data_IF_045305457782
#
_entry.id   IF_045305457782
#
_cell.length_a   1.000
_cell.length_b   1.000
_cell.length_c   1.000
_cell.angle_alpha   90.00
_cell.angle_beta   90.00
_cell.angle_gamma   90.00
#
_symmetry.space_group_name_H-M   'P 1'
#
loop_
_entity.id
_entity.type
_entity.pdbx_description
1 polymer ?
#
# COMPACT_ATOMS: atom_id res chain seq x y z
N UNK A 1 51.52 -41.36 -2.39
CA UNK A 1 52.16 -40.17 -2.82
C UNK A 1 51.75 -39.84 -4.23
N UNK A 2 51.79 -38.70 -4.69
CA UNK A 2 51.30 -37.79 -5.72
C UNK A 2 49.46 -38.47 -6.48
N UNK A 3 49.00 -37.36 -5.98
CA UNK A 3 48.34 -36.27 -6.50
C UNK A 3 47.29 -36.70 -8.07
N UNK A 4 46.04 -36.45 -8.66
CA UNK A 4 45.50 -35.77 -8.46
C UNK A 4 44.83 -35.25 -9.59
N UNK A 5 44.01 -34.99 -10.49
CA UNK A 5 43.22 -34.12 -11.30
C UNK A 5 41.89 -34.38 -11.34
N UNK A 6 41.14 -33.61 -10.85
CA UNK A 6 40.04 -33.15 -10.60
C UNK A 6 38.75 -32.91 -12.18
N UNK A 7 37.76 -33.54 -12.56
CA UNK A 7 36.93 -32.69 -13.70
C UNK A 7 36.10 -32.12 -13.02
N UNK A 8 35.82 -30.69 -12.73
CA UNK A 8 34.73 -29.86 -13.22
C UNK A 8 34.10 -30.03 -14.21
N UNK A 9 32.50 -30.69 -14.25
CA UNK A 9 31.49 -30.05 -15.05
C UNK A 9 31.11 -29.02 -14.19
N UNK A 10 31.46 -27.89 -14.93
CA UNK A 10 30.59 -26.91 -14.80
C UNK A 10 29.41 -27.08 -15.83
N UNK A 11 28.10 -27.34 -15.45
CA UNK A 11 26.99 -27.20 -16.31
C UNK A 11 27.04 -25.82 -16.57
N UNK A 12 27.35 -24.51 -17.83
CA UNK A 12 26.65 -23.14 -17.47
C UNK A 12 25.11 -23.37 -18.20
N UNK A 13 24.81 -23.22 -17.21
CA UNK A 13 23.21 -22.54 -17.09
C UNK A 13 23.32 -21.17 -18.29
N UNK A 14 22.25 -20.92 -19.46
CA UNK A 14 22.47 -19.72 -19.99
C UNK A 14 21.82 -19.02 -19.52
N UNK A 15 22.82 -17.75 -19.56
CA UNK A 15 22.55 -16.37 -18.81
C UNK A 15 21.35 -15.49 -19.04
N UNK A 16 20.50 -16.09 -20.46
CA UNK A 16 19.01 -15.42 -20.18
C UNK A 16 17.92 -15.70 -19.50
N UNK A 17 18.14 -16.21 -18.25
CA UNK A 17 16.63 -16.75 -17.37
C UNK A 17 16.91 -15.81 -16.04
N UNK A 18 17.45 -15.08 -16.09
CA UNK A 18 17.37 -13.80 -14.91
C UNK A 18 16.58 -12.94 -15.01
N UNK A 19 16.02 -13.09 -16.08
CA UNK A 19 14.94 -12.06 -16.45
C UNK A 19 14.02 -11.99 -15.27
N UNK A 20 14.23 -11.04 -14.30
CA UNK A 20 13.58 -10.23 -13.49
C UNK A 20 12.48 -11.21 -12.07
N UNK A 21 13.41 -12.06 -11.15
CA UNK A 21 12.72 -11.56 -10.27
C UNK A 21 12.63 -10.26 -9.62
N UNK A 22 11.42 -9.24 -10.41
CA UNK A 22 11.37 -8.21 -9.61
C UNK A 22 11.42 -7.71 -8.58
N UNK A 23 12.86 -7.23 -7.50
CA UNK A 23 12.65 -7.50 -5.83
C UNK A 23 11.01 -6.05 -5.94
N UNK A 24 10.14 -6.66 -4.68
CA UNK A 24 9.32 -6.28 -4.51
C UNK A 24 9.46 -4.84 -4.41
N UNK A 25 9.06 -3.85 -5.60
CA UNK A 25 9.21 -2.46 -5.88
C UNK A 25 8.50 -1.73 -4.67
N UNK A 26 9.09 -1.15 -3.74
CA UNK A 26 8.27 0.11 -2.81
C UNK A 26 8.34 1.16 -3.52
N UNK A 27 6.92 1.30 -4.15
CA UNK A 27 6.41 2.53 -4.82
C UNK A 27 6.71 3.66 -4.26
N UNK A 28 7.99 4.48 -4.99
CA UNK A 28 8.33 5.61 -3.99
C UNK A 28 7.66 6.73 -4.20
N UNK A 29 6.82 6.82 -4.97
CA UNK A 29 6.08 7.94 -5.80
C UNK A 29 4.15 7.59 -6.26
N UNK A 30 3.72 7.96 -5.48
CA UNK A 30 2.09 7.73 -6.38
C UNK A 30 2.11 7.98 -7.75
N UNK A 31 1.62 7.13 -8.63
CA UNK A 31 1.31 6.92 -10.27
C UNK A 31 0.53 8.10 -10.45
N UNK A 32 1.03 8.61 -11.90
CA UNK A 32 0.12 9.90 -12.57
C UNK A 32 -1.12 9.06 -12.29
N UNK A 33 -2.86 9.79 -12.57
CA UNK A 33 -3.89 9.96 -12.73
C UNK A 33 -4.26 9.53 -14.10
N UNK A 34 -4.78 8.20 -14.72
CA UNK A 34 -5.06 8.46 -16.24
C UNK A 34 -6.36 7.32 -16.30
N UNK A 35 -7.46 8.00 -15.08
CA UNK A 35 -8.88 7.71 -15.29
C UNK A 35 -8.81 6.31 -14.98
N UNK A 36 -8.01 4.85 -15.20
CA UNK A 36 -8.19 4.08 -14.47
C UNK A 36 -8.72 3.66 -12.86
N UNK A 37 -9.24 2.62 -12.43
CA UNK A 37 -9.40 2.18 -11.18
C UNK A 37 -7.96 2.27 -10.85
N UNK A 38 -7.45 3.19 -9.45
CA UNK A 38 -6.46 2.97 -8.84
C UNK A 38 -6.56 2.99 -7.45
N UNK A 39 -6.32 1.58 -6.57
CA UNK A 39 -6.24 1.33 -5.09
C UNK A 39 -5.41 2.86 -4.23
N UNK A 40 -6.64 2.95 -3.78
CA UNK A 40 -5.58 4.66 -3.04
C UNK A 40 -6.02 4.19 -1.50
N UNK A 41 -4.57 4.02 -0.49
CA UNK A 41 -4.35 3.75 0.53
C UNK A 41 -4.37 5.05 1.44
N UNK A 42 -4.73 5.32 2.52
CA UNK A 42 -4.98 5.91 3.33
C UNK A 42 -3.48 5.70 4.19
N UNK A 43 -2.24 6.68 4.56
CA UNK A 43 -1.48 6.80 5.35
C UNK A 43 -2.21 7.44 6.69
N UNK A 44 -1.35 7.06 7.70
CA UNK A 44 -1.57 8.33 8.84
C UNK A 44 0.01 7.83 9.59
N UNK A 45 0.34 8.34 10.54
CA UNK A 45 1.73 9.18 11.19
C UNK A 45 2.51 9.81 10.64
N UNK A 46 3.76 9.79 10.93
CA UNK A 46 4.97 10.86 10.24
C UNK A 46 5.13 10.70 9.34
N UNK A 47 5.74 11.52 8.51
CA UNK A 47 6.51 11.88 7.18
C UNK A 47 7.10 10.28 6.34
N UNK A 48 6.51 10.34 5.30
CA UNK A 48 7.47 8.96 4.77
C UNK A 48 8.75 9.42 4.38
N UNK A 49 9.76 8.91 4.96
CA UNK A 49 11.07 8.76 5.17
C UNK A 49 11.37 7.16 5.57
N UNK A 50 12.62 6.97 5.46
CA UNK A 50 12.76 5.25 5.34
C UNK A 50 12.88 4.57 6.76
N UNK A 51 12.62 5.73 7.47
CA UNK A 51 11.75 5.08 9.08
C UNK A 51 10.17 5.18 9.37
N UNK A 52 9.79 6.06 8.32
CA UNK A 52 7.95 5.95 8.26
C UNK A 52 6.93 4.41 8.10
N UNK A 53 8.00 3.89 7.36
CA UNK A 53 7.67 2.43 7.46
C UNK A 53 7.39 1.57 8.73
N UNK A 54 8.04 1.98 9.94
CA UNK A 54 8.72 1.44 11.32
C UNK A 54 7.50 2.55 12.07
N UNK A 55 6.59 2.13 12.34
CA UNK A 55 5.81 2.46 13.88
C UNK A 55 6.45 3.06 15.06
N UNK A 56 5.76 3.35 15.79
CA UNK A 56 6.07 3.57 17.53
C UNK A 56 6.51 2.64 18.21
N UNK A 57 8.29 2.69 18.27
CA UNK A 57 8.92 1.38 18.61
C UNK A 57 9.45 0.56 18.04
N UNK A 58 9.61 0.91 16.54
CA UNK A 58 10.53 -0.07 15.65
C UNK A 58 9.30 -1.09 15.25
N UNK A 59 8.45 -1.69 15.90
CA UNK A 59 7.16 -2.14 14.72
C UNK A 59 6.29 -1.75 13.40
N UNK A 60 5.91 -2.47 12.12
CA UNK A 60 5.67 -1.71 11.44
C UNK A 60 4.37 -0.42 11.55
N UNK A 61 4.31 0.52 10.64
CA UNK A 61 3.08 1.34 10.92
C UNK A 61 2.17 0.52 10.33
N UNK A 62 0.67 0.72 10.96
CA UNK A 62 -0.98 -0.25 10.89
C UNK A 62 -0.85 -0.25 9.61
N UNK A 63 -1.07 1.30 9.09
CA UNK A 63 -1.31 1.23 7.92
C UNK A 63 -0.66 0.50 6.24
N UNK A 64 0.48 0.81 6.73
CA UNK A 64 2.01 0.03 6.06
C UNK A 64 1.82 -1.64 5.91
N UNK A 65 0.80 -2.13 6.89
CA UNK A 65 0.92 -3.86 6.57
C UNK A 65 0.58 -4.22 5.39
N UNK A 66 0.66 -4.86 5.01
CA UNK A 66 0.77 -6.50 4.03
C UNK A 66 1.04 -4.61 2.17
N UNK A 67 1.54 -3.40 2.44
CA UNK A 67 1.98 -2.98 1.31
C UNK A 67 3.22 -3.70 0.96
N UNK A 68 2.95 -3.52 -0.24
CA UNK A 68 2.16 -3.30 -1.06
C UNK A 68 1.69 -5.19 -2.25
N UNK A 69 1.35 -5.88 -1.11
CA UNK A 69 1.69 -6.95 -1.42
C UNK A 69 -0.20 -7.03 -1.53
N UNK A 70 -1.12 -6.26 -0.55
CA UNK A 70 -2.70 -6.33 -0.49
C UNK A 70 -2.92 -5.84 -1.78
N UNK A 71 -2.15 -4.28 -2.12
CA UNK A 71 -3.09 -3.64 -3.32
C UNK A 71 -2.64 -4.78 -4.77
N UNK A 72 -1.87 -5.22 -5.13
CA UNK A 72 -1.47 -6.22 -6.36
C UNK A 72 -2.14 -7.31 -6.34
N UNK A 73 -2.83 -7.95 -4.83
CA UNK A 73 -3.78 -8.91 -5.00
C UNK A 73 -5.13 -8.99 -5.10
N UNK A 74 -5.57 -7.67 -4.60
CA UNK A 74 -6.60 -6.97 -5.15
C UNK A 74 -7.28 -6.48 -6.51
N UNK A 75 -6.00 -5.95 -6.88
CA UNK A 75 -5.51 -5.66 -8.02
C UNK A 75 -6.16 -6.79 -9.13
N UNK A 76 -4.90 -7.53 -9.17
CA UNK A 76 -5.51 -9.02 -9.82
C UNK A 76 -6.74 -9.48 -9.62
N UNK A 77 -7.14 -9.68 -8.41
CA UNK A 77 -8.73 -10.06 -8.25
C UNK A 77 -9.52 -9.55 -8.72
N UNK A 78 -9.43 -8.10 -8.82
CA UNK A 78 -10.76 -7.17 -9.63
C UNK A 78 -10.72 -7.43 -10.89
N UNK A 79 -8.98 -7.08 -12.06
CA UNK A 79 -9.21 -7.56 -13.09
C UNK A 79 -9.48 -8.86 -13.68
N UNK A 80 -9.45 -9.89 -13.11
CA UNK A 80 -9.95 -11.50 -13.02
C UNK A 80 -11.48 -11.70 -12.81
N UNK A 81 -12.12 -10.84 -12.54
CA UNK A 81 -13.37 -11.25 -11.34
C UNK A 81 -14.51 -9.58 -12.09
N UNK A 82 -13.89 -8.92 -12.67
CA UNK A 82 -15.08 -8.09 -13.27
C UNK A 82 -14.33 -6.99 -14.72
N UNK A 83 -14.98 -6.75 -15.14
CA UNK A 83 -14.95 -5.67 -16.56
C UNK A 83 -14.33 -4.41 -15.96
N UNK A 84 -13.74 -4.15 -14.50
CA UNK A 84 -12.99 -2.99 -14.39
C UNK A 84 -11.61 -3.12 -15.03
N UNK A 85 -10.81 -2.18 -15.16
CA UNK A 85 -9.73 -2.16 -16.39
C UNK A 85 -9.20 -1.27 -15.08
N UNK A 86 -8.13 -2.21 -13.62
CA UNK A 86 -7.59 -1.62 -12.93
C UNK A 86 -5.93 -0.99 -13.14
N UNK A 87 -5.34 -0.43 -12.85
CA UNK A 87 -4.47 0.16 -13.17
C UNK A 87 -3.46 -1.47 -12.08
N UNK A 88 -2.52 -1.82 -12.69
CA UNK A 88 -1.98 -2.54 -12.59
C UNK A 88 -0.36 -2.90 -11.96
N UNK A 89 0.15 -1.34 -11.88
CA UNK A 89 1.27 -1.17 -11.31
C UNK A 89 1.63 -1.06 -10.50
N UNK A 90 0.93 -1.08 -9.25
CA UNK A 90 0.63 -0.28 -8.15
C UNK A 90 -0.19 0.13 -7.29
N UNK A 91 -0.26 1.17 -6.19
CA UNK A 91 -1.28 1.66 -5.31
C UNK A 91 -0.74 2.82 -4.94
N UNK A 92 -1.45 3.49 -5.06
CA UNK A 92 -1.08 5.02 -4.26
C UNK A 92 -1.44 5.52 -2.80
N UNK A 93 -0.24 6.30 -2.43
CA UNK A 93 -0.79 6.66 -1.02
C UNK A 93 -1.01 7.77 -0.82
N UNK A 94 -2.24 7.96 -0.22
CA UNK A 94 -2.74 9.48 0.55
C UNK A 94 -2.46 10.07 1.67
N UNK A 95 -2.10 11.17 1.81
CA UNK A 95 -2.59 11.87 3.45
C UNK A 95 -4.23 12.34 2.65
N UNK A 96 -4.73 12.17 4.09
CA UNK A 96 -6.40 12.26 4.48
C UNK A 96 -6.61 13.81 3.63
N UNK A 97 -6.08 15.02 3.75
CA UNK A 97 -5.74 16.04 3.48
C UNK A 97 -5.10 16.39 2.02
N UNK A 98 -4.76 15.76 1.54
CA UNK A 98 -4.44 15.63 0.03
C UNK A 98 -5.05 15.86 -1.27
N UNK A 99 -5.10 17.08 -1.46
CA UNK A 99 -6.30 17.13 -2.53
C UNK A 99 -6.28 16.29 -3.38
N UNK A 100 -5.35 15.55 -4.05
CA UNK A 100 -5.48 14.52 -5.00
C UNK A 100 -6.16 13.20 -4.78
N UNK A 101 -6.70 12.81 -3.44
CA UNK A 101 -7.19 11.85 -2.74
C UNK A 101 -8.28 11.96 -4.06
N UNK A 102 -8.67 12.72 -3.84
CA UNK A 102 -10.60 13.03 -4.43
C UNK A 102 -10.68 12.83 -6.02
N UNK A 103 -9.45 12.91 -6.31
CA UNK A 103 -9.70 12.01 -7.81
C UNK A 103 -10.01 10.56 -7.95
N UNK A 104 -9.55 9.74 -6.43
CA UNK A 104 -9.93 8.31 -6.45
C UNK A 104 -10.81 8.17 -6.04
N UNK A 105 -12.12 7.09 -6.12
CA UNK A 105 -13.15 6.93 -6.21
C UNK A 105 -13.84 6.32 -4.93
N UNK A 106 -12.39 5.52 -4.25
CA UNK A 106 -12.26 4.19 -3.52
C UNK A 106 -10.84 4.84 -2.67
N UNK A 107 -11.26 4.89 -1.09
CA UNK A 107 -9.86 4.74 -0.38
C UNK A 107 -10.13 3.95 0.49
N UNK A 108 -8.33 3.25 1.22
CA UNK A 108 -8.56 2.30 1.93
C UNK A 108 -7.51 2.44 3.21
N UNK A 109 -8.15 2.26 4.43
CA UNK A 109 -7.08 2.82 5.75
C UNK A 109 -7.45 1.40 6.17
N UNK A 110 -6.34 0.83 6.55
CA UNK A 110 -6.05 -0.14 7.41
C UNK A 110 -5.63 0.37 9.27
N UNK A 111 -5.36 -1.55 9.69
CA UNK A 111 -5.64 -0.66 11.27
C UNK A 111 -5.85 0.71 12.00
N UNK A 112 -7.00 1.70 11.70
CA UNK A 112 -6.99 2.40 12.16
C UNK A 112 -7.74 2.40 13.97
N UNK A 113 -6.79 1.46 14.82
CA UNK A 113 -6.36 1.81 16.20
C UNK A 113 -5.66 2.87 16.25
N UNK A 114 -4.90 2.94 15.46
CA UNK A 114 -3.42 3.94 15.86
C UNK A 114 -3.81 4.94 15.21
N UNK A 115 -4.48 5.49 14.23
CA UNK A 115 -5.06 6.61 13.73
C UNK A 115 -5.43 7.65 14.84
N UNK A 116 -4.76 8.72 14.36
CA UNK A 116 -5.05 9.78 15.35
C UNK A 116 -4.62 10.98 14.04
N UNK A 117 -5.73 11.97 13.23
CA UNK A 117 -5.73 12.56 12.14
C UNK A 117 -5.09 13.78 12.83
N UNK A 118 -4.65 14.91 12.01
CA UNK A 118 -5.08 16.53 12.25
C UNK A 118 -5.84 17.13 12.03
N UNK A 119 -6.35 17.77 12.46
CA UNK A 119 -7.50 18.80 11.82
C UNK A 119 -7.81 18.92 10.36
N UNK A 120 -6.53 19.31 9.72
CA UNK A 120 -6.55 19.30 8.49
C UNK A 120 -6.96 17.67 7.59
N UNK A 121 -6.24 16.60 8.36
CA UNK A 121 -6.88 14.97 7.70
C UNK A 121 -8.23 14.86 7.83
N UNK A 122 -8.70 15.38 9.47
CA UNK A 122 -10.62 15.21 9.65
C UNK A 122 -10.97 16.05 8.32
N UNK A 123 -10.66 17.12 8.33
CA UNK A 123 -11.40 18.19 7.32
C UNK A 123 -11.50 17.73 5.49
N UNK A 124 -10.03 17.09 5.60
CA UNK A 124 -9.72 16.54 4.08
C UNK A 124 -10.51 15.36 3.59
N UNK A 125 -10.59 14.05 5.03
CA UNK A 125 -11.43 13.15 4.96
C UNK A 125 -13.22 12.91 4.83
N UNK A 126 -13.26 14.08 5.71
CA UNK A 126 -15.36 14.77 5.51
C UNK A 126 -15.22 15.04 4.45
N UNK A 127 -14.49 15.73 3.43
CA UNK A 127 -14.78 16.78 2.16
C UNK A 127 -14.74 15.71 1.07
N UNK A 128 -13.68 14.46 1.27
CA UNK A 128 -13.82 13.41 0.72
C UNK A 128 -14.95 12.37 0.57
N UNK A 129 -15.72 12.50 1.84
CA UNK A 129 -17.11 11.40 2.28
C UNK A 129 -18.02 12.19 1.46
N UNK A 130 -17.73 13.43 1.58
CA UNK A 130 -18.89 14.42 1.52
C UNK A 130 -19.36 14.43 0.11
N UNK A 131 -17.78 14.26 -0.59
CA UNK A 131 -18.32 14.61 -2.00
C UNK A 131 -18.49 12.80 -2.83
N UNK A 132 -18.57 12.19 -2.06
CA UNK A 132 -19.06 10.68 -3.02
C UNK A 132 -18.03 9.97 -2.38
N UNK A 133 -16.64 10.10 -1.89
CA UNK A 133 -15.67 9.16 -2.14
C UNK A 133 -16.33 8.05 -1.05
N UNK A 134 -15.48 6.88 -1.29
CA UNK A 134 -16.50 5.72 -0.69
C UNK A 134 -15.19 5.46 0.15
N UNK A 135 -15.11 4.65 1.45
CA UNK A 135 -14.11 4.49 2.32
C UNK A 135 -13.91 3.13 2.91
N UNK A 136 -13.15 1.84 2.75
CA UNK A 136 -13.32 1.14 3.43
C UNK A 136 -11.82 1.42 4.73
N UNK A 137 -12.86 0.67 5.49
CA UNK A 137 -11.63 0.32 6.53
C UNK A 137 -11.80 -0.64 7.55
N UNK A 138 -10.35 -1.19 7.29
CA UNK A 138 -9.99 -2.70 7.66
C UNK A 138 -9.20 -3.33 9.19
N UNK A 139 -9.39 -4.67 9.37
CA UNK A 139 -8.39 -4.56 10.36
C UNK A 139 -8.22 -3.87 11.53
N UNK A 140 -9.55 -4.72 11.67
CA UNK A 140 -9.59 -3.73 13.53
C UNK A 140 -9.64 -5.33 14.88
N UNK A 141 -8.69 -4.62 15.82
CA UNK A 141 -8.32 -5.43 16.81
C UNK A 141 -9.18 -4.81 18.27
N UNK A 142 -9.81 -5.19 18.68
CA UNK A 142 -10.59 -5.10 20.09
C UNK A 142 -10.66 -4.07 19.96
N UNK A 143 -10.23 -3.35 20.94
CA UNK A 143 -10.45 -1.29 20.95
C UNK A 143 -10.34 -0.62 19.97
N UNK A 144 -9.87 -0.89 18.38
CA UNK A 144 -9.33 -0.05 17.59
C UNK A 144 -10.79 0.52 16.80
N UNK A 145 -11.95 -0.37 16.69
CA UNK A 145 -12.74 0.54 16.85
C UNK A 145 -13.65 1.55 17.67
N UNK A 146 -13.28 1.28 18.69
CA UNK A 146 -13.55 2.73 19.67
C UNK A 146 -12.38 3.73 19.10
N UNK A 147 -11.51 3.64 18.60
CA UNK A 147 -10.56 4.99 18.09
C UNK A 147 -10.98 5.45 16.73
N UNK A 148 -11.75 4.55 15.67
CA UNK A 148 -12.06 4.82 14.52
C UNK A 148 -13.11 5.43 14.79
N UNK A 149 -14.39 5.19 15.30
CA UNK A 149 -15.60 5.54 15.46
C UNK A 149 -15.29 7.05 16.43
N UNK A 150 -14.36 7.19 17.26
CA UNK A 150 -14.23 8.61 18.00
C UNK A 150 -13.73 9.60 16.50
N UNK A 151 -13.02 9.47 15.99
CA UNK A 151 -12.27 10.19 14.92
C UNK A 151 -13.21 10.72 13.93
N UNK A 152 -14.12 9.60 13.53
CA UNK A 152 -15.00 9.75 12.78
C UNK A 152 -16.11 10.50 13.10
N UNK A 153 -16.33 10.51 14.38
CA UNK A 153 -17.00 11.74 14.70
C UNK A 153 -16.99 13.28 14.90
N UNK A 154 -15.41 13.47 14.63
CA UNK A 154 -15.14 14.87 14.47
C UNK A 154 -15.81 15.20 13.44
#
# INVERSE_FOLDING_TARGET
>A
MILATSVDLAHSIPRQLEETVRSPTVQENNTPYDGRFTFARLRYGGRLTGQNFRGRRGRDAGWAHDYPRAERNFMNILRETTLIRPFMDGGNIFVMDDPELTRYPLAYLSEPGFWYPSDSEVEGLRNYLLKGGFLIADDFNGRDWLNFDAQMKK
#
